data_IF_779898745984
#
_entry.id   IF_779898745984
#
_cell.length_a   1.000
_cell.length_b   1.000
_cell.length_c   1.000
_cell.angle_alpha   90.00
_cell.angle_beta   90.00
_cell.angle_gamma   90.00
#
_symmetry.space_group_name_H-M   'P 1'
#
loop_
_entity.id
_entity.type
_entity.pdbx_description
1 polymer ?
#
# COMPACT_ATOMS: atom_id res chain seq x y z
N UNK A 1 -8.47 -8.98 1.79
CA UNK A 1 -7.71 -8.00 0.64
C UNK A 1 -8.37 -6.14 1.21
N UNK A 2 -7.33 -5.67 0.43
CA UNK A 2 -7.63 -4.25 0.76
C UNK A 2 -8.51 -3.51 -0.27
N UNK A 3 -9.25 -4.29 -1.05
CA UNK A 3 -10.51 -4.08 -2.03
C UNK A 3 -11.73 -4.68 -1.82
N UNK A 4 -12.61 -4.30 -2.35
CA UNK A 4 -14.04 -4.78 -2.10
C UNK A 4 -14.09 -6.35 -2.29
N UNK A 5 -14.79 -6.85 -1.72
CA UNK A 5 -15.27 -7.96 -0.84
C UNK A 5 -14.31 -8.48 0.05
N UNK A 6 -13.29 -7.71 0.12
CA UNK A 6 -11.87 -8.14 1.79
C UNK A 6 -11.52 -9.21 2.08
N UNK A 7 -11.97 -10.40 1.39
CA UNK A 7 -11.75 -11.64 1.54
C UNK A 7 -10.19 -11.93 2.86
N UNK A 8 -10.45 -12.77 3.67
CA UNK A 8 -9.67 -12.93 4.49
C UNK A 8 -8.53 -13.85 3.99
N UNK A 9 -7.85 -13.90 2.58
CA UNK A 9 -6.94 -15.30 2.02
C UNK A 9 -5.99 -14.97 1.74
N UNK A 10 -5.14 -13.69 2.29
CA UNK A 10 -3.86 -13.44 1.86
C UNK A 10 -3.09 -13.40 3.01
N UNK A 11 -1.55 -14.62 2.87
CA UNK A 11 -0.68 -13.94 4.22
C UNK A 11 0.05 -12.98 3.63
N UNK A 12 0.44 -11.76 4.63
CA UNK A 12 1.17 -10.62 3.95
C UNK A 12 3.00 -10.71 4.10
N UNK A 13 3.82 -10.53 3.39
CA UNK A 13 4.83 -10.14 3.61
C UNK A 13 5.19 -8.69 3.31
N UNK A 14 6.14 -7.68 4.06
CA UNK A 14 6.11 -6.75 3.91
C UNK A 14 7.46 -6.46 4.45
N UNK A 15 8.01 -6.00 3.26
CA UNK A 15 9.70 -5.70 3.11
C UNK A 15 9.95 -4.36 3.79
N UNK A 16 10.90 -4.24 4.63
CA UNK A 16 11.13 -3.09 5.32
C UNK A 16 12.19 -2.01 4.64
N UNK A 17 12.64 -2.40 3.89
CA UNK A 17 13.45 -1.44 2.93
C UNK A 17 12.33 -0.98 1.62
N UNK A 18 12.24 0.38 1.60
CA UNK A 18 11.48 0.75 0.67
C UNK A 18 12.36 0.97 -1.01
N UNK A 19 11.58 0.91 -1.83
CA UNK A 19 11.81 1.21 -3.21
C UNK A 19 12.05 2.83 -3.06
N UNK A 20 13.25 3.22 -3.77
CA UNK A 20 12.84 4.77 -4.06
C UNK A 20 12.79 5.10 -5.35
N UNK A 21 11.76 5.86 -5.74
CA UNK A 21 11.63 6.61 -7.20
C UNK A 21 11.71 8.23 -6.81
N UNK A 22 11.72 8.72 -8.30
CA UNK A 22 11.96 10.01 -8.72
C UNK A 22 10.74 10.52 -8.55
N UNK A 23 10.86 11.90 -8.25
CA UNK A 23 10.08 12.72 -8.65
C UNK A 23 9.10 13.27 -9.56
N UNK A 24 9.41 12.79 -10.74
CA UNK A 24 9.15 12.31 -11.84
C UNK A 24 8.13 11.44 -12.29
N UNK A 25 9.13 10.23 -11.53
CA UNK A 25 8.01 9.01 -11.98
C UNK A 25 7.05 9.05 -10.96
N UNK A 26 6.81 9.86 -9.34
CA UNK A 26 5.75 9.69 -8.98
C UNK A 26 5.05 11.15 -9.49
N UNK A 27 4.93 11.94 -10.48
CA UNK A 27 4.48 12.94 -10.85
C UNK A 27 3.62 12.64 -12.07
N UNK A 28 4.56 11.20 -12.91
CA UNK A 28 3.72 10.53 -13.54
C UNK A 28 2.50 9.65 -13.03
N UNK A 29 2.93 8.98 -11.74
CA UNK A 29 1.68 8.03 -11.46
C UNK A 29 0.95 8.91 -10.80
N UNK A 30 0.90 10.45 -10.39
CA UNK A 30 -0.09 11.24 -9.86
C UNK A 30 -1.38 11.76 -11.23
N UNK A 31 -0.39 12.06 -12.11
CA UNK A 31 -1.27 12.07 -13.74
C UNK A 31 -2.34 11.02 -13.54
N UNK A 32 -2.28 10.16 -13.34
CA UNK A 32 -3.80 9.06 -14.23
C UNK A 32 -5.31 9.29 -13.59
N UNK A 33 -5.96 8.63 -13.97
CA UNK A 33 -7.03 9.03 -14.29
C UNK A 33 -7.92 8.06 -13.96
N UNK A 34 -9.37 8.35 -12.60
CA UNK A 34 -10.10 6.85 -13.25
C UNK A 34 -10.87 6.77 -14.38
N UNK A 35 -10.97 5.38 -14.77
CA UNK A 35 -11.94 5.02 -16.18
C UNK A 35 -12.88 4.56 -15.56
N UNK A 36 -14.10 4.60 -14.94
CA UNK A 36 -15.20 4.39 -14.83
C UNK A 36 -16.58 4.64 -16.12
N UNK A 37 -16.94 3.91 -16.77
CA UNK A 37 -18.20 4.11 -17.33
C UNK A 37 -18.97 4.88 -17.01
N UNK A 38 -19.51 6.06 -18.03
CA UNK A 38 -20.71 7.39 -17.97
C UNK A 38 -20.29 7.89 -16.28
N UNK A 39 -18.74 7.78 -15.88
CA UNK A 39 -18.50 8.90 -14.72
C UNK A 39 -17.60 10.40 -15.81
N UNK A 40 -17.33 11.09 -15.43
CA UNK A 40 -16.28 12.10 -15.57
C UNK A 40 -14.73 11.51 -15.41
N UNK A 41 -14.26 11.44 -15.88
CA UNK A 41 -12.70 11.37 -15.28
C UNK A 41 -11.86 12.19 -14.64
N UNK A 42 -11.77 11.74 -13.38
CA UNK A 42 -11.13 12.37 -12.05
C UNK A 42 -10.06 12.10 -11.80
N UNK A 43 -8.78 12.53 -11.19
CA UNK A 43 -7.97 12.12 -10.85
C UNK A 43 -7.56 11.08 -9.58
N UNK A 44 -6.64 10.08 -10.10
CA UNK A 44 -6.76 9.10 -9.40
C UNK A 44 -5.70 9.20 -7.83
N UNK A 45 -6.42 9.78 -6.96
CA UNK A 45 -5.70 9.88 -5.68
C UNK A 45 -5.91 9.58 -4.62
N UNK A 46 -5.51 9.37 -3.33
CA UNK A 46 -5.81 8.81 -1.82
C UNK A 46 -6.30 7.02 -2.22
N UNK A 47 -5.65 6.41 -3.41
CA UNK A 47 -6.74 5.08 -3.65
C UNK A 47 -5.84 3.92 -2.83
N UNK A 48 -5.78 4.40 -1.22
CA UNK A 48 -5.27 3.58 -0.52
C UNK A 48 -6.24 3.31 0.99
N UNK A 49 -6.51 2.11 1.33
CA UNK A 49 -7.16 1.54 2.67
C UNK A 49 -6.44 2.17 3.81
N UNK A 50 -6.98 3.11 4.55
CA UNK A 50 -6.70 2.90 5.89
C UNK A 50 -6.34 1.97 6.82
N UNK A 51 -5.39 2.18 7.72
CA UNK A 51 -4.74 1.15 8.52
C UNK A 51 -6.04 0.18 9.53
N UNK A 52 -6.32 -1.05 9.14
CA UNK A 52 -7.16 -2.03 9.94
C UNK A 52 -6.68 -2.02 11.54
N UNK A 53 -7.37 -2.30 12.77
CA UNK A 53 -6.68 -3.04 13.54
C UNK A 53 -6.27 -4.63 13.67
N UNK A 54 -5.46 -4.30 14.59
CA UNK A 54 -4.43 -5.85 14.63
C UNK A 54 -5.56 -7.28 14.72
N UNK A 55 -6.31 -6.87 16.04
CA UNK A 55 -7.02 -7.48 16.61
C UNK A 55 -6.26 -9.46 16.62
N UNK A 56 -5.90 -8.94 17.79
CA UNK A 56 -4.75 -10.11 18.49
C UNK A 56 -3.72 -10.73 17.54
N UNK A 57 -4.12 -10.75 16.06
CA UNK A 57 -3.20 -11.25 15.08
C UNK A 57 -1.37 -11.19 15.58
N UNK A 58 -0.58 -12.31 15.44
CA UNK A 58 0.94 -12.16 15.48
C UNK A 58 1.37 -11.30 14.74
N UNK A 59 2.07 -10.45 15.00
CA UNK A 59 3.17 -10.13 13.94
C UNK A 59 4.43 -11.04 14.05
N UNK A 60 5.09 -11.43 12.75
CA UNK A 60 6.60 -12.14 13.13
C UNK A 60 7.56 -11.03 11.65
N UNK A 61 8.54 -10.93 12.58
CA UNK A 61 9.61 -10.58 11.64
C UNK A 61 10.81 -10.67 11.89
N UNK A 62 11.54 -11.01 10.82
CA UNK A 62 13.29 -11.16 10.99
C UNK A 62 14.15 -10.09 11.23
N UNK A 63 13.90 -9.16 11.81
CA UNK A 63 14.64 -7.76 12.13
C UNK A 63 14.72 -7.86 13.34
N UNK A 64 16.21 -7.66 13.44
CA UNK A 64 16.68 -7.55 14.66
C UNK A 64 16.64 -6.13 15.71
N UNK A 65 15.93 -5.06 15.65
CA UNK A 65 15.76 -4.06 16.75
C UNK A 65 16.50 -3.50 17.51
N UNK A 66 17.43 -5.07 17.84
CA UNK A 66 18.79 -4.54 19.26
C UNK A 66 19.89 -4.18 17.94
N UNK A 67 20.11 -4.50 16.72
CA UNK A 67 21.11 -4.25 15.98
C UNK A 67 20.76 -2.81 15.27
N UNK A 68 22.26 -2.05 15.41
CA UNK A 68 21.76 -0.91 14.61
C UNK A 68 21.69 -1.09 13.41
N UNK A 69 20.73 -0.35 12.40
CA UNK A 69 20.58 -0.57 11.16
C UNK A 69 22.10 -0.36 10.38
N UNK A 70 22.60 -0.80 9.82
CA UNK A 70 24.14 -0.43 9.18
C UNK A 70 23.55 0.63 8.05
#
# INVERSE_FOLDING_TARGET
MTQPGCHETVTWVIINKPLYISRKQLATMRGLLQNEEGRPKVPMENNCRPPAPLHHRAVRTNINFAQPVP
#
